data_IF_969885819652
#
_entry.id   IF_969885819652
#
_cell.length_a   1.000
_cell.length_b   1.000
_cell.length_c   1.000
_cell.angle_alpha   90.00
_cell.angle_beta   90.00
_cell.angle_gamma   90.00
#
_symmetry.space_group_name_H-M   'P 1'
#
loop_
_entity.id
_entity.type
_entity.pdbx_description
1 polymer ?
#
# COMPACT_ATOMS: atom_id res chain seq x y z
N UNK A 1 4.14 31.38 20.55
CA UNK A 1 4.11 32.67 19.53
C UNK A 1 3.52 32.79 18.91
N UNK A 2 2.21 34.02 18.85
CA UNK A 2 1.11 33.82 19.07
C UNK A 2 0.96 34.40 16.96
N UNK A 3 0.62 33.92 16.08
CA UNK A 3 0.54 34.23 14.40
C UNK A 3 -0.55 34.85 14.09
N UNK A 4 -0.20 35.99 14.45
CA UNK A 4 -1.23 37.06 13.92
C UNK A 4 -2.25 37.31 12.47
N UNK A 5 -3.25 36.00 12.52
CA UNK A 5 -3.93 36.31 11.34
C UNK A 5 -4.65 37.88 10.82
N UNK A 6 -3.69 38.11 10.06
CA UNK A 6 -3.54 39.83 9.39
C UNK A 6 -5.55 39.36 8.66
N UNK A 7 -6.14 40.35 8.90
CA UNK A 7 -7.38 40.15 7.67
C UNK A 7 -7.17 40.04 6.37
N UNK A 8 -8.03 39.27 5.25
CA UNK A 8 -7.91 39.28 3.99
C UNK A 8 -7.58 40.84 3.55
N UNK A 9 -8.32 41.79 3.62
CA UNK A 9 -8.01 43.10 3.31
C UNK A 9 -7.05 44.12 3.79
N UNK A 10 -6.38 43.75 4.53
CA UNK A 10 -5.02 44.44 5.36
C UNK A 10 -3.48 43.52 4.62
N UNK A 11 -4.04 42.35 4.36
CA UNK A 11 -2.81 41.44 3.01
C UNK A 11 -2.81 42.14 1.87
N UNK A 12 -3.39 42.68 1.03
CA UNK A 12 -3.62 43.43 0.21
C UNK A 12 -2.74 44.66 -0.20
N UNK A 13 -2.35 45.23 0.55
CA UNK A 13 -2.08 46.28 0.95
C UNK A 13 -0.05 46.77 0.76
N UNK A 14 1.14 45.31 0.54
CA UNK A 14 1.94 45.79 0.68
C UNK A 14 2.42 46.06 -0.44
N UNK A 15 1.90 45.29 -1.44
CA UNK A 15 2.67 45.22 -3.03
C UNK A 15 1.31 45.72 -4.15
N UNK A 16 0.43 46.18 -3.73
CA UNK A 16 -0.94 47.07 -4.81
C UNK A 16 -0.80 45.44 -5.92
N UNK A 17 -0.33 44.43 -6.15
CA UNK A 17 -0.04 43.99 -7.19
C UNK A 17 -1.45 42.71 -7.74
N UNK A 18 -2.24 42.60 -6.93
CA UNK A 18 -3.32 41.84 -7.98
C UNK A 18 -3.72 41.93 -8.62
N UNK A 19 -4.01 42.83 -9.37
CA UNK A 19 -3.98 42.98 -10.79
C UNK A 19 -3.58 42.71 -11.84
N UNK A 20 -2.30 42.97 -11.84
CA UNK A 20 -1.06 42.69 -12.72
C UNK A 20 -1.15 40.83 -11.96
N UNK A 21 -1.16 40.22 -10.97
CA UNK A 21 -1.03 38.99 -11.00
C UNK A 21 -2.47 37.90 -11.38
N UNK A 22 -3.64 39.03 -11.18
CA UNK A 22 -4.49 38.44 -12.21
C UNK A 22 -4.30 38.49 -13.70
N UNK A 23 -3.70 39.63 -14.24
CA UNK A 23 -3.20 39.61 -15.31
C UNK A 23 -2.34 38.55 -15.85
N UNK A 24 -1.77 37.96 -15.09
CA UNK A 24 -0.70 37.35 -15.98
C UNK A 24 -1.49 36.04 -15.47
N UNK A 25 -2.09 35.58 -14.60
CA UNK A 25 -2.86 34.08 -14.47
C UNK A 25 -3.92 33.92 -16.21
N UNK A 26 -4.56 35.10 -16.14
CA UNK A 26 -5.63 35.34 -17.35
C UNK A 26 -4.47 34.80 -18.85
N UNK A 27 -3.02 35.74 -18.81
CA UNK A 27 -2.50 35.77 -20.02
C UNK A 27 -2.14 34.13 -19.70
N UNK A 28 -1.61 33.40 -19.04
CA UNK A 28 -1.21 32.03 -19.04
C UNK A 28 -2.11 31.21 -19.22
N UNK A 29 -3.78 31.17 -18.56
CA UNK A 29 -4.77 30.28 -18.71
C UNK A 29 -5.42 30.22 -20.21
N UNK A 30 -5.54 28.82 -20.63
CA UNK A 30 -6.21 29.33 -22.42
C UNK A 30 -7.36 30.08 -22.47
N UNK A 31 -7.72 29.90 -21.59
CA UNK A 31 -9.36 31.28 -21.46
C UNK A 31 -9.24 31.84 -20.26
N UNK A 32 -9.84 33.22 -20.27
CA UNK A 32 -9.91 33.93 -18.93
C UNK A 32 -10.99 33.38 -18.17
N UNK A 33 -11.68 32.78 -18.71
CA UNK A 33 -13.21 31.46 -17.61
C UNK A 33 -12.56 30.93 -16.80
N UNK A 34 -11.36 30.56 -17.05
CA UNK A 34 -10.27 29.49 -15.75
C UNK A 34 -9.71 29.94 -14.99
N UNK A 35 -9.73 31.54 -14.53
CA UNK A 35 -9.12 32.00 -13.67
C UNK A 35 -10.55 32.59 -12.59
N UNK A 36 -10.62 32.21 -11.56
CA UNK A 36 -11.79 33.04 -10.64
C UNK A 36 -11.19 33.65 -9.62
N UNK A 37 -12.34 33.49 -8.54
CA UNK A 37 -12.08 34.61 -7.79
C UNK A 37 -10.56 34.55 -7.10
N UNK A 38 -10.20 35.87 -6.07
CA UNK A 38 -9.09 35.95 -5.58
C UNK A 38 -9.70 34.83 -4.21
N UNK A 39 -8.21 33.97 -3.83
CA UNK A 39 -8.73 33.37 -3.07
C UNK A 39 -7.40 34.22 -1.48
N UNK A 40 -6.07 34.68 -1.92
CA UNK A 40 -5.60 35.03 -1.05
C UNK A 40 -4.12 35.68 -1.57
N UNK A 41 -3.72 35.90 -0.74
CA UNK A 41 -2.02 36.13 -0.29
C UNK A 41 -1.06 35.58 0.62
N UNK A 42 0.24 35.21 -0.35
CA UNK A 42 1.14 34.29 0.92
C UNK A 42 2.60 35.30 0.44
N UNK A 43 2.77 35.88 1.60
CA UNK A 43 4.02 36.67 1.71
C UNK A 43 5.49 35.62 1.89
N UNK A 44 6.46 35.67 1.56
CA UNK A 44 7.88 35.37 1.20
C UNK A 44 8.77 36.09 1.81
N UNK A 45 10.17 35.71 2.12
CA UNK A 45 11.47 36.51 1.94
C UNK A 45 11.34 37.85 2.52
N UNK A 46 10.90 37.94 4.07
CA UNK A 46 10.44 39.37 4.30
C UNK A 46 9.86 40.37 3.42
N UNK A 47 8.91 39.76 2.86
CA UNK A 47 7.08 40.67 2.46
C UNK A 47 8.37 40.63 1.18
N UNK A 48 9.33 40.57 0.71
CA UNK A 48 10.16 40.63 -1.09
C UNK A 48 9.52 39.88 -2.36
N UNK A 49 8.65 38.88 -1.67
CA UNK A 49 8.21 37.65 -2.40
C UNK A 49 6.78 37.54 -1.94
N UNK A 50 5.60 37.67 -3.04
CA UNK A 50 4.28 37.35 -2.79
C UNK A 50 3.54 36.57 -3.77
N UNK A 51 3.32 35.59 -3.51
CA UNK A 51 2.18 34.44 -3.93
C UNK A 51 0.89 34.91 -3.82
N UNK A 52 0.01 35.02 -5.27
CA UNK A 52 -1.61 35.61 -4.88
C UNK A 52 -1.90 34.39 -6.15
N UNK A 53 -2.73 33.62 -4.96
CA UNK A 53 -4.06 32.46 -5.17
C UNK A 53 -5.29 33.22 -5.95
N UNK A 54 -5.79 32.40 -7.07
CA UNK A 54 -7.05 32.72 -7.85
C UNK A 54 -7.65 31.12 -7.81
N UNK A 55 -8.72 31.05 -7.76
CA UNK A 55 -9.56 29.84 -7.95
C UNK A 55 -9.51 29.30 -9.71
N UNK A 56 -9.24 28.10 -9.65
CA UNK A 56 -8.57 27.34 -11.19
C UNK A 56 -10.20 26.89 -11.52
N UNK A 57 -10.96 27.06 -12.57
CA UNK A 57 -11.62 26.42 -13.50
C UNK A 57 -11.29 25.82 -14.59
N UNK A 58 -10.04 25.23 -14.40
CA UNK A 58 -9.43 24.74 -15.40
C UNK A 58 -10.22 22.93 -15.51
N UNK A 59 -10.19 22.83 -16.67
CA UNK A 59 -11.37 21.16 -16.61
C UNK A 59 -10.31 20.13 -16.25
N UNK A 60 -10.46 19.22 -15.29
CA UNK A 60 -9.47 18.29 -14.91
C UNK A 60 -8.86 18.69 -13.44
N UNK A 61 -8.81 20.22 -13.25
CA UNK A 61 -7.91 20.45 -12.05
C UNK A 61 -8.50 20.94 -10.78
N UNK A 62 -9.83 20.05 -10.54
CA UNK A 62 -10.58 20.54 -9.35
C UNK A 62 -10.59 20.89 -8.19
N UNK A 63 -10.13 21.74 -7.83
CA UNK A 63 -10.01 22.36 -6.06
C UNK A 63 -8.40 23.18 -6.06
N UNK A 64 -7.64 23.12 -7.37
CA UNK A 64 -6.98 23.47 -7.65
C UNK A 64 -7.11 24.95 -7.81
N UNK A 65 -6.04 25.71 -7.44
CA UNK A 65 -5.58 27.24 -7.66
C UNK A 65 -4.82 27.82 -8.36
N UNK A 66 -4.31 28.71 -9.19
CA UNK A 66 -3.74 29.17 -10.08
C UNK A 66 -3.14 30.48 -8.69
N UNK A 67 -1.49 30.37 -9.00
CA UNK A 67 -0.71 31.11 -8.00
C UNK A 67 -0.12 31.74 -8.91
N UNK A 68 0.04 32.55 -8.55
CA UNK A 68 0.99 33.74 -9.59
C UNK A 68 2.02 34.30 -8.24
N UNK A 69 3.45 34.00 -8.40
CA UNK A 69 4.61 34.90 -7.97
C UNK A 69 5.11 36.08 -8.53
N UNK A 70 4.81 37.01 -7.20
CA UNK A 70 5.50 38.89 -7.42
C UNK A 70 6.94 38.71 -6.64
N UNK A 71 7.28 39.23 -7.51
CA UNK A 71 8.50 39.79 -6.60
C UNK A 71 8.87 41.51 -6.86
N UNK A 72 9.36 41.93 -5.30
CA UNK A 72 9.60 43.54 -5.55
C UNK A 72 11.03 43.54 -4.97
N UNK A 73 11.99 44.28 -5.54
CA UNK A 73 13.00 44.08 -4.96
C UNK A 73 13.35 45.44 -3.72
N UNK A 74 12.41 46.19 -3.70
CA UNK A 74 12.04 47.19 -2.04
C UNK A 74 11.09 47.64 -2.52
N UNK A 75 10.39 48.67 -1.41
CA UNK A 75 9.25 49.38 -1.41
C UNK A 75 8.92 50.58 -2.70
N UNK A 76 10.02 50.49 -3.62
CA UNK A 76 10.38 51.57 -4.37
C UNK A 76 9.93 51.12 -6.04
N UNK A 77 10.26 50.10 -5.72
CA UNK A 77 10.59 49.30 -7.13
C UNK A 77 9.01 48.94 -7.78
N UNK A 78 8.28 48.70 -9.36
CA UNK A 78 7.42 48.01 -9.10
C UNK A 78 7.43 46.31 -9.12
N UNK A 79 6.41 46.03 -9.06
CA UNK A 79 6.35 44.53 -8.44
C UNK A 79 6.49 44.06 -10.01
N UNK A 80 7.37 42.72 -10.38
CA UNK A 80 7.69 41.84 -11.19
C UNK A 80 6.97 40.06 -11.21
N UNK A 81 5.94 39.96 -12.12
CA UNK A 81 5.93 38.59 -12.29
C UNK A 81 7.37 37.55 -12.42
N UNK A 82 7.24 36.42 -11.78
CA UNK A 82 8.30 35.59 -11.28
C UNK A 82 8.03 34.49 -12.45
N UNK A 83 6.73 34.02 -11.86
CA UNK A 83 6.27 32.72 -12.43
C UNK A 83 4.55 32.32 -12.49
N UNK A 84 4.00 31.95 -13.28
CA UNK A 84 2.36 31.60 -13.08
C UNK A 84 2.14 29.99 -12.77
N UNK A 85 1.67 29.05 -11.78
CA UNK A 85 1.92 28.36 -11.93
C UNK A 85 0.24 27.64 -11.18
N UNK A 86 -0.03 26.64 -11.95
CA UNK A 86 -1.76 25.60 -11.11
C UNK A 86 -0.50 25.11 -9.97
N UNK A 87 -1.50 24.98 -8.55
CA UNK A 87 -1.05 24.21 -7.40
C UNK A 87 -2.24 23.60 -6.69
N UNK A 88 -2.19 22.04 -5.99
CA UNK A 88 -3.24 21.97 -5.27
C UNK A 88 -3.19 22.78 -4.39
N UNK A 89 -4.98 23.10 -4.41
CA UNK A 89 -5.45 23.53 -2.85
C UNK A 89 -5.59 22.28 -1.96
N UNK A 90 -6.64 22.94 -1.02
CA UNK A 90 -7.13 21.92 0.01
C UNK A 90 -8.03 20.92 -0.09
N UNK A 91 -9.01 20.83 -1.38
CA UNK A 91 -10.29 20.48 -2.03
C UNK A 91 -9.34 19.47 -3.48
N UNK A 92 -8.06 19.83 -3.49
CA UNK A 92 -7.78 19.38 -5.03
C UNK A 92 -7.34 17.69 -5.21
N UNK A 93 -8.06 16.90 -5.66
CA UNK A 93 -7.64 15.70 -6.31
C UNK A 93 -5.99 15.94 -6.41
N UNK A 94 -5.21 14.72 -5.94
CA UNK A 94 -4.01 14.66 -6.24
C UNK A 94 -3.40 13.31 -6.26
N UNK A 95 -2.61 12.83 -7.17
CA UNK A 95 -2.38 11.69 -7.14
C UNK A 95 -2.08 11.23 -6.17
N UNK A 96 -2.04 9.51 -5.54
CA UNK A 96 -1.73 9.43 -4.66
C UNK A 96 0.04 9.03 -4.52
N UNK A 97 0.07 8.73 -2.99
CA UNK A 97 1.85 8.96 -3.37
C UNK A 97 2.70 7.45 -4.31
N UNK A 98 3.48 7.50 -4.50
CA UNK A 98 4.11 6.49 -5.14
C UNK A 98 4.67 5.45 -4.49
N UNK A 99 4.19 4.24 -4.96
CA UNK A 99 5.04 3.23 -4.26
C UNK A 99 6.16 2.48 -5.36
N UNK A 100 7.40 2.24 -4.64
CA UNK A 100 8.19 1.56 -5.44
C UNK A 100 7.73 -0.37 -5.79
N UNK A 101 7.83 -0.66 -7.02
CA UNK A 101 7.74 -1.88 -7.52
C UNK A 101 6.99 -3.18 -7.04
N UNK A 102 8.47 -3.04 -6.19
CA UNK A 102 8.63 -4.22 -5.79
C UNK A 102 7.91 -4.51 -4.18
N UNK A 103 6.93 -3.54 -3.72
CA UNK A 103 5.89 -3.21 -2.59
C UNK A 103 4.60 -3.40 -3.06
N UNK A 104 4.74 -3.58 -4.86
CA UNK A 104 3.27 -3.75 -5.71
C UNK A 104 2.80 -4.57 -5.41
N UNK A 105 3.77 -5.68 -5.79
CA UNK A 105 3.27 -6.70 -5.80
C UNK A 105 2.63 -8.02 -4.88
N UNK A 106 1.60 -8.35 -5.46
CA UNK A 106 0.52 -8.71 -4.68
C UNK A 106 0.23 -9.94 -5.05
N UNK A 107 -0.26 -11.30 -4.27
CA UNK A 107 -1.04 -12.93 -4.68
C UNK A 107 -1.14 -12.73 -5.78
N UNK A 108 -1.08 -13.07 -7.04
CA UNK A 108 -1.86 -13.13 -8.02
C UNK A 108 -1.04 -12.42 -9.25
N UNK A 109 0.07 -11.85 -9.11
CA UNK A 109 0.40 -10.68 -10.10
C UNK A 109 1.49 -11.82 -10.83
N UNK A 110 2.04 -12.83 -9.83
CA UNK A 110 2.78 -13.98 -10.59
C UNK A 110 2.18 -14.95 -11.78
N UNK A 111 2.51 -14.69 -12.60
CA UNK A 111 2.02 -16.14 -13.88
C UNK A 111 2.69 -16.63 -14.10
N UNK A 112 2.78 -17.56 -15.45
CA UNK A 112 3.58 -18.18 -15.88
C UNK A 112 4.75 -17.88 -17.12
N UNK A 113 5.91 -18.13 -16.18
CA UNK A 113 7.06 -17.41 -16.84
C UNK A 113 7.46 -16.38 -15.79
N UNK A 114 6.57 -15.51 -15.07
CA UNK A 114 7.64 -14.56 -14.39
C UNK A 114 8.32 -14.82 -13.80
N UNK A 115 9.66 -14.70 -13.24
CA UNK A 115 10.42 -14.29 -12.79
C UNK A 115 10.64 -13.54 -11.18
N UNK A 116 9.91 -13.22 -10.34
CA UNK A 116 10.27 -12.14 -9.09
C UNK A 116 11.56 -12.61 -8.12
N UNK A 117 12.52 -11.85 -8.46
CA UNK A 117 14.03 -11.56 -8.27
C UNK A 117 13.30 -11.20 -6.40
N UNK A 118 14.37 -12.53 -6.40
CA UNK A 118 14.22 -12.92 -4.25
C UNK A 118 14.74 -11.85 -3.54
N UNK A 119 14.54 -11.28 -2.51
CA UNK A 119 15.45 -10.46 -1.68
C UNK A 119 16.26 -11.03 -1.41
N UNK A 120 17.47 -11.15 -0.96
CA UNK A 120 18.63 -11.94 -0.36
C UNK A 120 18.41 -11.59 0.95
N UNK A 121 17.65 -10.13 2.11
CA UNK A 121 17.57 -10.23 3.18
C UNK A 121 16.21 -10.30 3.73
N UNK A 122 15.44 -11.07 3.00
CA UNK A 122 14.16 -11.76 2.98
C UNK A 122 13.91 -12.70 4.83
N UNK A 123 13.51 -11.74 5.68
CA UNK A 123 13.58 -12.29 6.95
C UNK A 123 12.42 -13.88 7.04
N UNK A 124 11.56 -13.74 6.29
CA UNK A 124 11.15 -14.76 6.19
C UNK A 124 11.90 -16.98 5.18
N UNK A 125 13.27 -16.13 4.94
CA UNK A 125 14.27 -16.84 4.84
C UNK A 125 15.75 -17.31 5.43
N UNK A 126 16.06 -18.51 5.73
CA UNK A 126 17.25 -18.79 6.64
C UNK A 126 18.03 -19.55 5.69
N UNK A 127 19.28 -19.63 5.94
CA UNK A 127 20.23 -20.99 5.31
C UNK A 127 19.52 -21.93 5.45
N UNK A 128 19.88 -23.04 4.50
CA UNK A 128 19.58 -24.67 4.75
C UNK A 128 19.89 -25.09 5.75
N UNK A 129 21.05 -25.13 6.54
CA UNK A 129 21.90 -25.56 7.83
C UNK A 129 21.17 -24.75 8.57
N UNK A 130 20.29 -23.94 8.73
CA UNK A 130 19.58 -23.33 9.70
C UNK A 130 18.51 -24.33 10.44
N UNK A 131 18.66 -24.94 9.33
CA UNK A 131 16.79 -25.80 9.93
C UNK A 131 17.64 -26.74 10.54
N UNK A 132 18.67 -27.08 11.38
CA UNK A 132 18.72 -28.10 11.48
C UNK A 132 18.61 -28.64 13.42
N UNK A 133 17.93 -29.72 13.68
CA UNK A 133 17.90 -30.51 14.72
C UNK A 133 19.49 -30.64 15.08
N UNK A 134 20.19 -30.84 16.59
CA UNK A 134 21.08 -31.07 17.25
C UNK A 134 21.64 -32.73 16.86
N UNK A 135 20.79 -33.31 16.02
CA UNK A 135 21.04 -34.78 16.10
C UNK A 135 22.17 -35.12 14.94
N UNK A 136 22.94 -35.79 15.50
CA UNK A 136 24.31 -36.34 14.49
C UNK A 136 23.64 -38.20 13.70
N UNK A 137 22.60 -38.41 13.95
CA UNK A 137 21.98 -40.24 13.52
C UNK A 137 21.26 -39.19 12.09
N UNK A 138 21.26 -38.13 11.32
CA UNK A 138 20.32 -37.66 10.24
C UNK A 138 20.15 -38.36 9.09
N UNK A 139 19.48 -38.93 8.87
CA UNK A 139 19.22 -39.83 7.35
C UNK A 139 19.14 -38.84 6.04
N UNK A 140 19.38 -39.60 5.14
CA UNK A 140 19.49 -38.74 3.90
C UNK A 140 17.84 -38.08 3.05
N UNK A 141 16.73 -38.94 3.92
CA UNK A 141 15.49 -38.59 3.19
C UNK A 141 15.20 -37.30 4.73
N UNK A 142 15.36 -37.42 5.59
CA UNK A 142 15.66 -35.98 6.68
C UNK A 142 16.97 -34.69 6.08
N UNK A 143 17.83 -35.52 5.66
CA UNK A 143 18.16 -34.08 5.17
C UNK A 143 17.75 -33.23 4.06
N UNK A 144 16.92 -34.45 3.45
CA UNK A 144 16.16 -33.13 1.87
C UNK A 144 14.84 -32.83 3.01
N UNK A 145 13.79 -33.12 3.60
CA UNK A 145 13.10 -32.77 4.76
C UNK A 145 13.37 -31.37 5.17
N UNK A 146 14.69 -31.41 5.80
CA UNK A 146 15.10 -30.52 6.92
C UNK A 146 15.74 -29.62 5.80
N UNK A 147 15.94 -29.58 4.59
CA UNK A 147 16.36 -28.75 3.16
C UNK A 147 18.24 -28.18 3.67
N UNK A 148 18.93 -29.19 3.79
CA UNK A 148 19.90 -29.29 3.87
C UNK A 148 20.34 -29.29 1.90
N UNK A 149 20.00 -29.63 1.06
CA UNK A 149 20.31 -29.33 -0.17
C UNK A 149 19.60 -28.21 -0.63
N UNK A 150 18.89 -27.08 0.24
CA UNK A 150 18.40 -25.67 -0.25
C UNK A 150 19.03 -24.86 0.37
N UNK A 151 19.50 -24.10 -0.64
CA UNK A 151 20.62 -22.73 -0.40
C UNK A 151 19.34 -21.84 0.98
N UNK A 152 18.36 -21.77 1.09
CA UNK A 152 17.75 -21.28 1.71
C UNK A 152 16.92 -21.78 1.96
N UNK A 153 15.49 -21.77 3.72
CA UNK A 153 14.87 -22.41 4.13
C UNK A 153 14.11 -21.84 4.54
N UNK A 154 12.28 -22.02 5.01
CA UNK A 154 11.55 -20.92 5.64
C UNK A 154 11.95 -21.03 7.24
N UNK A 155 12.38 -19.63 7.55
CA UNK A 155 12.32 -18.98 8.81
C UNK A 155 10.89 -19.42 9.86
N UNK A 156 11.25 -19.13 11.05
CA UNK A 156 10.76 -19.23 11.90
C UNK A 156 9.95 -18.32 11.42
N UNK A 157 9.96 -17.11 11.44
CA UNK A 157 8.94 -15.80 11.12
C UNK A 157 8.12 -16.08 9.57
N UNK A 158 8.75 -16.39 8.88
CA UNK A 158 7.70 -17.55 7.36
C UNK A 158 6.93 -18.53 8.05
N UNK A 159 7.22 -18.89 8.80
CA UNK A 159 6.22 -20.43 9.02
C UNK A 159 5.21 -19.54 9.77
N UNK A 160 5.89 -18.56 10.91
CA UNK A 160 4.49 -17.76 11.72
C UNK A 160 3.81 -17.13 10.78
N UNK A 161 4.36 -16.48 9.74
CA UNK A 161 3.50 -15.62 8.88
C UNK A 161 2.88 -16.56 7.97
N UNK A 162 2.92 -17.82 7.49
CA UNK A 162 2.07 -18.52 6.60
C UNK A 162 0.90 -19.10 7.99
N UNK A 163 1.44 -19.26 8.95
CA UNK A 163 -0.09 -20.22 9.57
C UNK A 163 -1.11 -18.88 10.06
N UNK A 164 -0.56 -17.96 10.49
CA UNK A 164 -1.32 -16.67 10.40
C UNK A 164 -2.19 -16.70 9.08
N UNK A 165 -2.09 -16.55 7.81
CA UNK A 165 -2.45 -16.40 6.84
C UNK A 165 -3.43 -17.42 6.66
N UNK A 166 -2.61 -18.79 7.40
CA UNK A 166 -3.67 -19.65 6.65
C UNK A 166 -4.69 -20.10 7.44
N UNK A 167 -4.23 -19.66 8.80
CA UNK A 167 -5.72 -19.89 10.20
C UNK A 167 -6.49 -18.96 9.99
N UNK A 168 -6.09 -17.70 9.50
CA UNK A 168 -7.68 -16.45 9.73
C UNK A 168 -8.02 -16.61 7.93
N UNK A 169 -7.32 -16.93 7.26
CA UNK A 169 -7.83 -17.35 5.44
C UNK A 169 -9.04 -18.05 5.69
N UNK A 170 -9.35 -18.21 4.12
CA UNK A 170 -10.69 -19.10 3.88
C UNK A 170 -10.78 -20.54 4.21
N UNK A 171 -9.97 -20.73 4.62
CA UNK A 171 -9.71 -22.34 5.29
C UNK A 171 -8.73 -22.67 6.16
N UNK A 172 -9.60 -21.20 7.10
CA UNK A 172 -9.57 -21.32 8.48
C UNK A 172 -10.68 -21.67 9.18
N UNK A 173 -10.80 -22.16 10.39
CA UNK A 173 -12.20 -22.35 11.65
C UNK A 173 -13.31 -21.60 11.16
N UNK A 174 -13.15 -20.36 11.06
CA UNK A 174 -13.95 -19.22 11.20
C UNK A 174 -14.95 -18.52 9.47
N UNK A 175 -15.00 -19.98 8.87
CA UNK A 175 -14.99 -19.77 7.20
C UNK A 175 -16.64 -20.53 7.81
N UNK A 176 -17.64 -19.72 6.54
CA UNK A 176 -18.78 -20.53 6.80
C UNK A 176 -18.78 -21.84 6.47
N UNK A 177 -18.17 -22.58 5.66
CA UNK A 177 -18.25 -23.74 5.15
C UNK A 177 -17.83 -24.43 6.31
N UNK A 178 -16.56 -24.05 7.45
CA UNK A 178 -16.17 -25.16 8.75
C UNK A 178 -17.12 -25.18 9.95
N UNK A 179 -17.77 -23.98 9.53
CA UNK A 179 -18.75 -23.87 10.93
C UNK A 179 -20.42 -24.65 10.35
N UNK A 180 -20.28 -24.82 9.39
CA UNK A 180 -21.85 -25.90 9.29
C UNK A 180 -21.18 -26.93 9.08
N UNK A 181 -19.88 -27.24 8.87
CA UNK A 181 -19.48 -28.69 8.59
C UNK A 181 -19.61 -30.00 9.86
N UNK A 182 -19.75 -31.01 9.67
CA UNK A 182 -20.60 -32.31 9.88
C UNK A 182 -19.17 -32.47 11.18
N UNK A 183 -18.25 -32.45 11.02
CA UNK A 183 -16.51 -32.69 11.55
C UNK A 183 -15.37 -31.81 11.02
N UNK A 184 -14.65 -31.32 11.77
CA UNK A 184 -13.38 -31.15 11.93
C UNK A 184 -12.26 -31.87 10.79
N UNK A 185 -11.10 -31.13 10.22
CA UNK A 185 -10.74 -31.99 9.26
C UNK A 185 -9.71 -32.99 10.26
N UNK A 186 -9.21 -32.76 11.40
CA UNK A 186 -8.87 -33.41 12.76
C UNK A 186 -9.12 -34.82 12.35
N UNK A 187 -10.49 -35.10 12.76
CA UNK A 187 -11.12 -36.18 12.51
C UNK A 187 -11.15 -36.97 10.79
N UNK A 188 -11.15 -36.31 9.89
CA UNK A 188 -11.86 -37.09 8.36
C UNK A 188 -10.12 -37.77 7.74
N UNK A 189 -10.37 -39.07 7.42
CA UNK A 189 -10.10 -40.13 6.92
C UNK A 189 -9.08 -39.10 5.42
N UNK A 190 -9.53 -38.17 4.94
CA UNK A 190 -8.98 -38.15 3.49
C UNK A 190 -8.10 -36.63 4.15
N UNK A 191 -7.67 -36.33 5.11
CA UNK A 191 -6.99 -35.39 5.80
C UNK A 191 -5.32 -35.80 5.98
N UNK A 192 -4.11 -35.75 4.60
CA UNK A 192 -2.73 -35.35 5.03
C UNK A 192 -2.03 -34.56 5.76
N UNK A 193 -1.42 -34.88 7.07
CA UNK A 193 -0.67 -34.11 7.39
C UNK A 193 0.39 -33.53 6.77
N UNK A 194 0.94 -31.82 6.70
CA UNK A 194 2.12 -31.64 6.32
C UNK A 194 2.93 -31.82 7.22
N UNK A 195 4.36 -31.96 6.62
CA UNK A 195 5.59 -32.73 7.33
C UNK A 195 5.83 -31.35 8.28
N UNK A 196 6.77 -31.61 8.90
CA UNK A 196 7.14 -30.60 10.34
C UNK A 196 6.90 -29.73 11.27
N UNK A 197 7.53 -28.80 11.41
CA UNK A 197 6.21 -28.09 12.83
C UNK A 197 5.15 -27.70 12.35
N UNK A 198 4.78 -27.44 11.15
CA UNK A 198 3.38 -27.02 10.86
C UNK A 198 2.41 -28.30 10.91
N UNK A 199 2.99 -29.14 11.28
CA UNK A 199 1.91 -30.73 11.29
C UNK A 199 1.24 -30.82 12.15
N UNK A 200 1.16 -29.91 13.14
CA UNK A 200 0.05 -29.81 14.45
C UNK A 200 -1.13 -29.35 14.13
N UNK A 201 -0.93 -28.01 13.61
CA UNK A 201 -2.12 -26.98 13.34
C UNK A 201 -2.75 -27.40 11.71
N UNK A 202 -1.99 -27.78 10.45
CA UNK A 202 -2.09 -27.71 9.11
C UNK A 202 -2.08 -29.48 8.53
N UNK A 203 -3.25 -29.34 7.42
CA UNK A 203 -2.96 -30.19 6.44
C UNK A 203 -2.98 -30.49 4.97
N UNK A 204 -3.23 -31.13 4.19
CA UNK A 204 -4.08 -30.51 3.01
C UNK A 204 -4.87 -32.27 2.98
N UNK A 205 -6.27 -31.53 1.96
CA UNK A 205 -7.32 -32.45 2.12
C UNK A 205 -7.02 -33.25 0.37
N UNK A 206 -7.29 -34.50 0.73
CA UNK A 206 -6.99 -35.15 -0.79
C UNK A 206 -8.16 -35.68 -1.26
N UNK A 207 -9.40 -35.17 -0.97
CA UNK A 207 -10.84 -35.45 -0.83
C UNK A 207 -11.82 -34.77 -2.30
N UNK A 208 -11.52 -35.84 -3.43
CA UNK A 208 -11.57 -34.98 -4.51
C UNK A 208 -13.20 -34.62 -4.96
N UNK A 209 -13.91 -34.65 -3.79
CA UNK A 209 -15.21 -34.24 -4.20
C UNK A 209 -15.55 -33.47 -3.12
N UNK A 210 -14.07 -32.92 -2.16
CA UNK A 210 -14.27 -31.96 -1.68
C UNK A 210 -14.03 -30.43 -2.40
N UNK A 211 -14.24 -29.22 -1.92
CA UNK A 211 -13.97 -28.17 -2.57
C UNK A 211 -12.32 -27.82 -2.34
N UNK A 212 -12.17 -28.10 -1.20
CA UNK A 212 -11.00 -28.80 -0.64
C UNK A 212 -9.95 -28.93 -1.03
N UNK A 213 -10.19 -29.97 -1.86
CA UNK A 213 -9.06 -30.86 -2.33
C UNK A 213 -7.69 -29.96 -3.47
N UNK A 214 -6.83 -30.56 -2.69
CA UNK A 214 -5.04 -30.47 -3.09
C UNK A 214 -5.04 -28.72 -2.51
N UNK A 215 -5.88 -28.23 -1.27
CA UNK A 215 -5.64 -27.31 -0.57
C UNK A 215 -5.41 -27.67 0.93
N UNK A 216 -4.45 -26.46 1.38
CA UNK A 216 -4.06 -26.23 2.88
C UNK A 216 -5.37 -26.27 3.59
N UNK A 217 -5.59 -26.71 4.86
CA UNK A 217 -6.73 -26.72 5.85
C UNK A 217 -6.02 -26.74 7.16
N UNK A 218 -6.52 -26.15 7.94
CA UNK A 218 -6.39 -25.83 9.60
C UNK A 218 -7.10 -27.22 10.15
N UNK A 219 -6.81 -27.83 11.31
CA UNK A 219 -7.00 -29.20 11.52
C UNK A 219 -8.26 -29.00 12.13
N UNK A 220 -9.02 -27.65 12.64
CA UNK A 220 -10.51 -27.53 12.77
C UNK A 220 -11.10 -26.53 11.92
N UNK A 221 -10.33 -27.18 10.53
CA UNK A 221 -11.25 -26.42 9.43
C UNK A 221 -12.37 -27.67 9.11
N UNK A 222 -13.63 -27.53 8.08
CA UNK A 222 -14.17 -28.53 7.60
C UNK A 222 -14.82 -28.23 6.75
N UNK A 223 -15.56 -29.49 6.22
CA UNK A 223 -16.67 -29.28 4.72
C UNK A 223 -17.49 -30.43 4.77
N UNK A 224 -18.50 -30.58 4.29
CA UNK A 224 -19.66 -31.12 3.88
C UNK A 224 -19.23 -32.66 3.88
N UNK A 225 -18.26 -32.69 2.96
CA UNK A 225 -17.42 -33.97 1.65
C UNK A 225 -16.45 -34.55 3.20
N UNK A 226 -16.75 -34.91 4.88
CA UNK A 226 -15.99 -35.73 5.71
C UNK A 226 -16.08 -36.57 4.89
N UNK A 227 -14.93 -37.52 5.39
CA UNK A 227 -15.27 -39.25 5.16
C UNK A 227 -16.12 -39.85 6.46
N UNK A 228 -16.65 -39.16 7.30
CA UNK A 228 -17.31 -40.05 8.37
C UNK A 228 -18.95 -38.71 8.40
N UNK A 229 -19.48 -38.32 7.07
CA UNK A 229 -20.28 -37.12 7.02
C UNK A 229 -21.57 -38.33 7.15
N UNK A 230 -22.51 -38.44 8.46
CA UNK A 230 -23.46 -38.66 8.34
C UNK A 230 -25.25 -37.74 8.32
N UNK A 231 -25.76 -37.90 7.45
CA UNK A 231 -27.03 -37.38 7.17
C UNK A 231 -27.87 -37.54 8.51
#
# INVERSE_FOLDING_TARGET
MALFRKSAESANQEFEALELARSAAIADASSPQHVGDFVGVEFADENRVASYLFESFLPGYKGWRWCVTVAKVDNESEPTVCDVVALPGPESLIAPDWIPYVERIQPGDVGAGDVVPSNPDDSRLVPGFAALPQDEDLDRVQLFEYGLTRPRVMSIEGRDQASKRWYEGDRGPNTPIAQQAPKHCSSCGFFLPIAGSLRAAFGVCANAISPEDARVVSLDHGCGAHSEATI
#
